data_IF_174666778531
#
_entry.id   IF_174666778531
#
_cell.length_a   1.000
_cell.length_b   1.000
_cell.length_c   1.000
_cell.angle_alpha   90.00
_cell.angle_beta   90.00
_cell.angle_gamma   90.00
#
_symmetry.space_group_name_H-M   'P 1'
#
loop_
_entity.id
_entity.type
_entity.pdbx_description
1 polymer ?
#
# COMPACT_ATOMS: atom_id res chain seq x y z
N UNK A 1 -27.02 3.25 -13.53
CA UNK A 1 -26.58 2.20 -12.79
C UNK A 1 -26.27 0.73 -12.99
N UNK A 2 -26.94 0.26 -13.67
CA UNK A 2 -26.44 -1.70 -14.44
C UNK A 2 -25.54 -1.28 -15.36
N UNK A 3 -24.54 -0.07 -15.68
CA UNK A 3 -23.73 -0.09 -16.40
C UNK A 3 -22.43 -0.08 -15.63
N UNK A 4 -22.61 0.59 -14.74
CA UNK A 4 -21.07 0.91 -13.54
C UNK A 4 -21.28 -0.48 -12.96
N UNK A 5 -22.09 -1.39 -12.75
CA UNK A 5 -21.94 -2.38 -11.57
C UNK A 5 -21.37 -3.41 -12.69
N UNK A 6 -21.82 -3.59 -13.83
CA UNK A 6 -21.43 -4.49 -14.93
C UNK A 6 -19.19 -3.86 -15.37
N UNK A 7 -19.40 -2.61 -15.42
CA UNK A 7 -17.86 -2.41 -15.45
C UNK A 7 -16.69 -2.36 -14.37
N UNK A 8 -17.26 -2.10 -12.97
CA UNK A 8 -16.80 -2.79 -11.94
C UNK A 8 -16.76 -4.45 -11.99
N UNK A 9 -17.58 -5.29 -12.26
CA UNK A 9 -17.23 -6.86 -12.46
C UNK A 9 -16.49 -7.12 -13.54
N UNK A 10 -16.51 -6.43 -14.67
CA UNK A 10 -15.35 -6.69 -15.19
C UNK A 10 -13.40 -6.03 -14.68
N UNK A 11 -14.31 -5.06 -13.94
CA UNK A 11 -12.52 -4.65 -13.08
C UNK A 11 -11.91 -5.86 -12.72
N UNK A 12 -13.13 -6.02 -11.81
CA UNK A 12 -13.05 -7.54 -10.88
C UNK A 12 -12.56 -8.53 -11.79
N UNK A 13 -12.50 -9.03 -13.06
CA UNK A 13 -12.34 -9.92 -13.38
C UNK A 13 -10.96 -9.86 -14.36
N UNK A 14 -10.69 -8.85 -14.71
CA UNK A 14 -9.08 -8.49 -15.10
C UNK A 14 -7.92 -8.75 -14.22
N UNK A 15 -8.34 -8.00 -12.70
CA UNK A 15 -7.13 -8.48 -11.55
C UNK A 15 -7.80 -9.90 -10.95
N UNK A 16 -8.35 -10.70 -11.25
CA UNK A 16 -8.47 -12.16 -11.29
C UNK A 16 -7.52 -13.06 -12.06
N UNK A 17 -7.73 -12.44 -13.89
CA UNK A 17 -6.86 -12.94 -14.95
C UNK A 17 -5.55 -12.02 -14.58
N UNK A 18 -5.25 -11.47 -14.19
CA UNK A 18 -3.61 -10.45 -14.19
C UNK A 18 -2.90 -11.35 -12.64
N UNK A 19 -4.01 -12.17 -11.76
CA UNK A 19 -3.14 -12.56 -10.86
C UNK A 19 -2.79 -14.03 -11.38
N UNK A 20 -3.29 -14.90 -12.70
CA UNK A 20 -2.77 -16.11 -12.91
C UNK A 20 -2.04 -15.91 -13.53
N UNK A 21 -2.18 -14.76 -14.83
CA UNK A 21 -0.91 -14.60 -15.49
C UNK A 21 0.63 -14.06 -15.17
N UNK A 22 0.54 -13.68 -13.94
CA UNK A 22 1.48 -13.62 -12.92
C UNK A 22 2.04 -14.92 -11.96
N UNK A 23 1.17 -15.51 -11.69
CA UNK A 23 1.86 -17.06 -11.42
C UNK A 23 2.12 -17.56 -12.34
N UNK A 24 1.62 -17.94 -13.82
CA UNK A 24 2.19 -18.66 -14.81
C UNK A 24 3.61 -17.61 -15.50
N UNK A 25 3.79 -16.00 -15.33
CA UNK A 25 4.76 -15.76 -15.81
C UNK A 25 5.78 -15.77 -14.88
N UNK A 26 6.11 -15.87 -13.39
CA UNK A 26 6.75 -16.63 -12.58
C UNK A 26 7.04 -17.88 -12.67
N UNK A 27 6.09 -18.63 -13.02
CA UNK A 27 6.33 -20.34 -12.69
C UNK A 27 6.33 -20.41 -11.51
N UNK A 28 5.59 -19.35 -10.66
CA UNK A 28 5.15 -19.62 -9.26
C UNK A 28 4.20 -19.06 -8.54
N UNK A 29 3.30 -20.15 -7.91
CA UNK A 29 2.15 -19.57 -7.30
C UNK A 29 2.64 -18.35 -5.98
N UNK A 30 2.30 -17.27 -6.36
CA UNK A 30 1.99 -16.44 -4.29
C UNK A 30 0.82 -16.69 -3.64
N UNK A 31 0.66 -16.52 -2.27
CA UNK A 31 -0.39 -16.27 -1.35
C UNK A 31 -1.09 -15.13 -1.34
N UNK A 32 -0.11 -14.08 -1.22
CA UNK A 32 0.04 -12.62 -1.24
C UNK A 32 0.84 -11.19 -1.93
N UNK A 33 -0.12 -10.28 -1.80
CA UNK A 33 1.42 -9.50 -1.97
C UNK A 33 1.51 -8.12 -1.47
N UNK A 34 3.08 -8.52 -1.15
CA UNK A 34 3.36 -7.25 0.06
C UNK A 34 3.51 -5.64 -0.80
N UNK A 35 2.80 -4.68 -0.25
CA UNK A 35 2.98 -3.35 -1.13
C UNK A 35 2.98 -1.95 0.50
N UNK A 36 3.51 -1.06 -0.40
CA UNK A 36 3.47 0.23 0.20
C UNK A 36 1.65 0.39 0.65
N UNK A 37 1.70 0.57 1.91
CA UNK A 37 0.09 1.67 1.97
C UNK A 37 0.12 3.35 1.87
N UNK A 38 0.93 3.91 1.54
CA UNK A 38 0.84 5.04 0.99
C UNK A 38 2.19 5.51 0.47
N UNK A 39 2.49 6.81 -0.44
CA UNK A 39 3.59 7.29 -0.38
C UNK A 39 4.52 7.96 0.35
N UNK A 40 3.93 8.33 2.12
CA UNK A 40 4.96 8.71 2.78
C UNK A 40 4.15 8.50 4.05
N UNK A 41 5.24 9.02 5.33
CA UNK A 41 4.64 8.40 6.60
C UNK A 41 3.34 9.45 6.93
N UNK A 42 2.73 9.17 7.81
CA UNK A 42 0.90 9.13 8.31
C UNK A 42 0.84 11.15 8.27
N UNK A 43 0.56 11.37 7.19
CA UNK A 43 0.22 12.78 7.04
C UNK A 43 -0.49 14.08 7.70
N UNK A 44 -0.03 14.63 8.01
CA UNK A 44 -0.76 15.72 8.97
C UNK A 44 -2.22 16.06 8.70
N UNK A 45 -2.90 16.01 10.20
CA UNK A 45 -4.26 16.12 10.18
C UNK A 45 -5.04 17.04 9.08
N UNK A 46 -5.48 16.77 7.86
CA UNK A 46 -6.39 17.35 6.86
C UNK A 46 -5.78 17.63 6.35
N UNK A 47 -4.52 17.10 5.49
CA UNK A 47 -3.64 17.38 4.49
C UNK A 47 -3.25 15.67 3.44
N UNK A 48 -4.24 14.72 4.10
CA UNK A 48 -4.37 13.23 3.52
C UNK A 48 -4.34 13.41 1.92
N UNK A 49 -3.34 13.03 1.21
CA UNK A 49 -3.80 13.18 -0.46
C UNK A 49 -3.26 11.38 -0.12
N UNK A 50 -3.84 11.14 -1.59
CA UNK A 50 -3.12 9.89 -2.56
C UNK A 50 -3.95 8.45 -1.69
N UNK A 51 -4.73 8.46 -1.59
CA UNK A 51 -5.36 7.04 -1.04
C UNK A 51 -5.63 6.15 -2.32
N UNK A 52 -4.52 5.80 -3.55
CA UNK A 52 -4.85 5.36 -4.29
C UNK A 52 -4.31 3.86 -4.24
N UNK A 53 -2.92 3.92 -3.47
CA UNK A 53 -2.57 2.79 -2.60
C UNK A 53 -3.93 1.90 -1.80
N UNK A 54 -4.77 2.18 -1.14
CA UNK A 54 -5.36 0.93 -0.08
C UNK A 54 -6.72 1.16 -1.50
N UNK A 55 -7.32 1.97 -2.30
CA UNK A 55 -8.74 2.23 -2.88
C UNK A 55 -9.11 1.25 -3.89
N UNK A 56 -7.85 0.79 -4.49
CA UNK A 56 -7.50 -0.21 -5.89
C UNK A 56 -8.14 -1.62 -4.80
N UNK A 57 -7.83 -2.43 -3.57
CA UNK A 57 -7.97 -3.46 -3.25
C UNK A 57 -9.66 -3.59 -2.75
N UNK A 58 -10.24 -1.83 -2.68
CA UNK A 58 -11.76 -1.96 -2.51
C UNK A 58 -12.37 -2.15 -3.75
N UNK A 59 -12.08 -1.89 -4.44
CA UNK A 59 -12.77 -1.63 -6.26
C UNK A 59 -12.53 -2.90 -6.84
N UNK A 60 -11.19 -4.01 -6.49
CA UNK A 60 -10.85 -5.43 -7.05
C UNK A 60 -11.78 -6.20 -6.27
N UNK A 61 -12.03 -6.27 -4.95
CA UNK A 61 -12.86 -6.40 -3.25
C UNK A 61 -11.62 -7.78 -2.84
N UNK A 62 -10.56 -7.21 -3.23
CA UNK A 62 -8.98 -7.90 -2.69
C UNK A 62 -8.93 -7.96 -0.83
N UNK A 63 -8.99 -9.19 -0.04
CA UNK A 63 -8.38 -8.53 1.16
C UNK A 63 -7.22 -7.87 1.76
N UNK A 64 -7.44 -7.25 2.06
CA UNK A 64 -5.96 -6.01 2.45
C UNK A 64 -6.41 -5.78 4.14
N UNK A 65 -4.56 -5.76 4.82
CA UNK A 65 -4.44 -5.44 6.23
C UNK A 65 -2.96 -4.87 6.23
N UNK A 66 -3.29 -3.84 6.83
CA UNK A 66 -2.03 -2.42 7.03
C UNK A 66 -1.57 -3.14 8.50
N UNK A 67 -0.09 -3.23 8.52
CA UNK A 67 0.71 -3.33 10.14
C UNK A 67 1.86 -2.85 10.01
N UNK A 68 2.32 -2.41 10.98
CA UNK A 68 3.31 -1.33 11.06
C UNK A 68 4.85 -1.81 11.33
N UNK A 69 5.95 -1.46 10.07
CA UNK A 69 7.16 -2.27 10.07
C UNK A 69 8.16 -1.04 11.07
N UNK A 70 8.03 0.15 10.56
CA UNK A 70 9.42 0.89 11.29
C UNK A 70 8.63 2.37 11.54
N UNK A 71 9.56 3.33 12.00
CA UNK A 71 9.12 4.45 11.77
C UNK A 71 9.55 5.19 11.52
N UNK A 72 9.66 6.40 11.50
CA UNK A 72 10.32 8.20 10.34
C UNK A 72 11.84 7.64 11.25
N UNK A 73 13.22 7.63 11.01
CA UNK A 73 14.38 7.80 11.19
C UNK A 73 14.82 9.60 10.61
N UNK A 74 15.60 9.90 12.07
CA UNK A 74 15.60 11.05 11.85
C UNK A 74 17.18 11.76 10.88
N UNK A 75 17.76 10.95 11.23
CA UNK A 75 18.98 10.74 10.37
C UNK A 75 18.84 10.12 8.97
N UNK A 76 18.40 9.49 8.31
CA UNK A 76 17.85 8.95 6.98
C UNK A 76 16.80 9.35 6.03
N UNK A 77 15.51 10.06 7.20
CA UNK A 77 14.56 10.45 6.28
C UNK A 77 14.42 11.73 6.20
N UNK A 78 15.79 12.39 5.96
CA UNK A 78 15.60 14.08 5.52
C UNK A 78 15.26 13.84 4.12
N UNK A 79 14.46 15.22 4.00
CA UNK A 79 14.39 15.36 2.65
C UNK A 79 15.08 16.05 1.78
N UNK A 80 14.38 14.62 0.63
CA UNK A 80 15.83 15.49 -0.42
C UNK A 80 15.32 16.45 -1.39
N UNK A 81 16.45 17.04 -1.41
CA UNK A 81 16.96 18.26 -2.17
C UNK A 81 16.74 18.37 -3.59
N UNK A 82 17.00 17.34 -3.92
CA UNK A 82 17.05 16.97 -5.61
C UNK A 82 15.54 15.76 -6.49
N UNK A 83 14.99 15.86 -5.19
CA UNK A 83 13.63 15.11 -5.58
C UNK A 83 12.83 15.78 -7.25
N UNK A 84 12.45 15.13 -8.06
CA UNK A 84 11.95 15.58 -9.58
C UNK A 84 10.81 14.72 -9.48
N UNK A 85 9.82 15.45 -9.11
CA UNK A 85 8.30 15.27 -9.30
C UNK A 85 7.94 14.68 -10.97
N UNK A 86 7.51 14.07 -10.80
CA UNK A 86 6.75 13.00 -11.96
C UNK A 86 5.76 13.89 -12.74
N UNK A 87 5.00 14.34 -11.94
CA UNK A 87 4.01 15.05 -12.53
C UNK A 87 3.23 16.43 -10.84
N UNK A 88 2.22 16.94 -11.21
CA UNK A 88 1.80 17.91 -10.58
C UNK A 88 1.19 17.40 -8.98
N UNK A 89 0.68 16.52 -9.44
CA UNK A 89 0.29 15.54 -7.78
C UNK A 89 1.70 14.92 -6.72
N UNK A 90 1.87 14.49 -7.80
CA UNK A 90 3.54 14.23 -6.99
C UNK A 90 4.57 15.55 -6.55
N UNK A 91 4.38 16.12 -7.09
CA UNK A 91 4.81 17.47 -6.47
C UNK A 91 4.05 17.53 -5.30
N UNK A 92 2.69 17.89 -5.29
CA UNK A 92 1.66 18.40 -4.17
C UNK A 92 2.04 17.39 -2.95
N UNK A 93 1.98 15.94 -3.53
CA UNK A 93 1.98 14.87 -2.55
C UNK A 93 3.75 14.84 -1.51
N UNK A 94 4.40 15.45 -2.36
CA UNK A 94 6.07 15.22 -1.51
C UNK A 94 6.23 16.50 -0.74
N UNK A 95 5.21 17.51 -1.14
CA UNK A 95 5.73 18.45 0.15
C UNK A 95 4.55 18.78 0.91
N UNK A 96 4.18 17.51 1.27
CA UNK A 96 3.57 17.43 2.51
C UNK A 96 4.45 16.93 3.81
N UNK A 97 5.42 16.21 3.18
CA UNK A 97 6.48 16.26 4.16
C UNK A 97 7.95 17.62 4.32
N UNK A 98 6.79 18.25 5.41
CA UNK A 98 7.93 19.40 5.37
C UNK A 98 9.42 19.32 5.94
N UNK A 99 9.08 18.63 7.07
CA UNK A 99 10.56 18.24 7.60
C UNK A 99 10.37 16.56 8.54
N UNK A 100 11.69 16.57 9.15
CA UNK A 100 11.73 15.02 9.43
C UNK A 100 11.49 15.07 10.79
N UNK A 101 11.53 16.28 11.54
CA UNK A 101 11.12 16.94 12.48
C UNK A 101 9.65 16.73 13.31
N UNK A 102 8.70 17.34 11.85
CA UNK A 102 7.53 17.08 11.97
C UNK A 102 6.98 15.33 12.02
N UNK A 103 7.60 14.87 11.77
CA UNK A 103 7.39 13.28 11.32
C UNK A 103 8.09 12.28 12.18
N UNK A 104 8.91 12.93 13.24
CA UNK A 104 9.50 12.36 14.49
C UNK A 104 8.81 11.16 15.22
N UNK A 105 8.70 9.99 15.29
CA UNK A 105 8.36 9.12 15.71
C UNK A 105 6.72 8.21 14.68
N UNK A 106 6.69 8.93 14.18
CA UNK A 106 5.66 8.69 12.98
C UNK A 106 5.69 7.34 12.02
N UNK A 107 4.46 6.12 12.57
CA UNK A 107 5.16 5.19 12.09
C UNK A 107 4.95 5.05 10.55
N UNK A 108 5.56 3.90 9.41
CA UNK A 108 5.64 3.67 9.11
C UNK A 108 4.79 2.11 8.57
N UNK A 109 3.79 1.67 7.56
CA UNK A 109 3.34 0.81 7.71
C UNK A 109 3.54 0.22 5.89
N UNK A 110 3.71 -1.17 5.72
CA UNK A 110 3.25 -1.82 4.53
C UNK A 110 1.71 -2.01 4.85
N UNK A 111 0.96 -3.29 3.80
CA UNK A 111 0.15 -3.95 3.74
C UNK A 111 0.45 -4.98 2.77
N UNK A 112 -0.49 -6.22 3.47
CA UNK A 112 -0.40 -7.36 2.67
C UNK A 112 -1.70 -7.57 2.24
N UNK A 113 -1.96 -7.61 0.89
CA UNK A 113 -3.45 -8.48 0.05
C UNK A 113 -3.70 -9.86 -0.43
N UNK A 114 -4.57 -10.80 0.07
CA UNK A 114 -4.34 -12.21 -0.65
C UNK A 114 -5.51 -11.73 -1.52
N UNK A 115 -5.89 -12.85 -2.59
CA UNK A 115 -6.98 -13.11 -3.33
C UNK A 115 -8.16 -12.97 -2.60
N UNK A 116 -9.29 -12.67 -3.37
CA UNK A 116 -10.64 -12.43 -2.66
C UNK A 116 -11.05 -13.90 -2.43
N UNK A 117 -11.90 -13.58 -1.47
CA UNK A 117 -12.25 -14.68 -0.36
C UNK A 117 -10.99 -15.39 0.64
N UNK A 118 -10.06 -14.54 0.99
CA UNK A 118 -8.65 -15.72 1.54
C UNK A 118 -8.05 -14.56 2.47
N UNK A 119 -9.39 -14.10 3.41
CA UNK A 119 -9.15 -12.68 4.28
C UNK A 119 -8.65 -13.88 5.73
N UNK A 120 -8.73 -14.95 5.67
CA UNK A 120 -7.87 -15.55 7.15
C UNK A 120 -6.66 -15.60 6.67
N UNK A 121 -6.28 -15.78 5.31
CA UNK A 121 -4.83 -15.40 4.87
C UNK A 121 -4.33 -14.35 4.97
N UNK A 122 -4.80 -13.49 4.99
CA UNK A 122 -4.27 -12.25 5.35
C UNK A 122 -3.93 -12.05 6.64
N UNK A 123 -4.66 -12.35 7.58
CA UNK A 123 -4.38 -12.54 9.12
C UNK A 123 -3.62 -13.08 9.49
N UNK A 124 -3.51 -14.87 8.75
CA UNK A 124 -2.37 -15.38 9.11
C UNK A 124 -0.81 -14.79 8.57
N UNK A 125 -1.14 -14.26 7.36
CA UNK A 125 0.44 -13.50 7.17
C UNK A 125 1.44 -12.55 7.96
N UNK A 126 0.00 -11.92 8.25
CA UNK A 126 0.55 -10.66 9.74
C UNK A 126 1.13 -11.32 10.75
N UNK A 127 0.47 -12.06 11.44
CA UNK A 127 0.80 -13.43 12.60
C UNK A 127 2.47 -13.70 12.10
N UNK A 128 2.51 -14.28 10.41
CA UNK A 128 3.97 -14.22 10.30
C UNK A 128 5.03 -13.45 10.15
N UNK A 129 4.73 -12.29 10.15
CA UNK A 129 5.57 -11.04 9.45
C UNK A 129 5.72 -10.53 10.89
N UNK A 130 4.95 -10.42 11.88
CA UNK A 130 5.21 -9.81 13.50
C UNK A 130 6.25 -10.49 14.36
N UNK A 131 6.62 -12.12 13.58
CA UNK A 131 7.35 -12.74 14.60
C UNK A 131 8.41 -12.62 13.58
N UNK A 132 8.75 -11.82 12.67
CA UNK A 132 10.14 -11.90 11.71
C UNK A 132 10.49 -10.27 11.70
N UNK A 133 9.68 -9.48 11.78
CA UNK A 133 9.94 -8.07 11.95
C UNK A 133 10.75 -7.75 13.28
N UNK A 134 12.38 -7.60 13.29
CA UNK A 134 12.19 -6.53 14.77
C UNK A 134 11.71 -5.17 14.70
N UNK A 135 10.82 -5.32 15.84
CA UNK A 135 10.52 -3.52 16.29
C UNK A 135 11.31 -3.32 17.79
N UNK A 136 12.40 -2.71 17.72
CA UNK A 136 13.04 -2.06 18.33
C UNK A 136 12.29 -0.97 19.41
#
# INVERSE_FOLDING_TARGET
MKELISERENYRELYAQIWNEREVFFNSSFDCLLAPVGSSAAPQHGTAKGWNYTSLWNLSDYPAVVFPVTTVDFVKDQVEVDYKPRNALDNENYKLYISVESYSNVSIGLQIICRRFNDEKVMKFVEIIEQVIDRE
#
